data_IF_089268981974
#
_entry.id   IF_089268981974
#
_cell.length_a   1.000
_cell.length_b   1.000
_cell.length_c   1.000
_cell.angle_alpha   90.00
_cell.angle_beta   90.00
_cell.angle_gamma   90.00
#
_symmetry.space_group_name_H-M   'P 1'
#
loop_
_entity.id
_entity.type
_entity.pdbx_description
1 polymer ?
#
# COMPACT_ATOMS: atom_id res chain seq x y z
N UNK A 1 14.13 -3.41 0.39
CA UNK A 1 13.76 -2.66 1.68
C UNK A 1 13.86 -3.27 2.97
N UNK A 2 13.70 -2.40 3.97
CA UNK A 2 13.37 -2.66 5.29
C UNK A 2 11.98 -3.12 5.53
N UNK A 3 11.36 -4.23 6.15
CA UNK A 3 10.17 -4.48 6.53
C UNK A 3 9.38 -3.29 7.58
N UNK A 4 8.74 -2.45 7.31
CA UNK A 4 8.03 -1.55 8.58
C UNK A 4 6.59 -1.96 8.62
N UNK A 5 6.50 -2.79 9.66
CA UNK A 5 4.98 -3.05 10.22
C UNK A 5 3.80 -1.72 10.60
N UNK A 6 4.68 -0.67 10.40
CA UNK A 6 3.79 1.33 11.47
C UNK A 6 3.80 1.08 9.64
N UNK A 7 3.72 1.11 8.64
CA UNK A 7 3.93 1.92 7.57
C UNK A 7 2.48 2.55 7.47
N UNK A 8 1.52 2.24 7.67
CA UNK A 8 -0.07 2.74 7.71
C UNK A 8 -0.49 3.32 9.28
N UNK A 9 0.76 3.85 10.34
CA UNK A 9 0.48 4.35 11.25
C UNK A 9 0.46 5.76 11.32
N UNK A 10 0.87 6.37 10.60
CA UNK A 10 1.09 8.17 10.09
C UNK A 10 -0.79 8.35 9.60
N UNK A 11 -0.91 7.37 8.39
CA UNK A 11 -2.07 7.23 7.42
C UNK A 11 -3.29 7.22 8.81
N UNK A 12 -3.37 6.46 9.80
CA UNK A 12 -4.41 6.05 10.87
C UNK A 12 -4.43 7.47 12.08
N UNK A 13 -3.57 8.23 11.68
CA UNK A 13 -3.61 9.46 13.01
C UNK A 13 -3.95 10.65 12.09
N UNK A 14 -4.29 10.74 10.93
CA UNK A 14 -4.64 12.05 10.38
C UNK A 14 -5.94 12.39 10.68
N UNK A 15 -6.12 13.56 10.57
CA UNK A 15 -7.38 14.31 11.04
C UNK A 15 -8.74 14.38 9.84
N UNK A 16 -8.66 13.09 9.11
CA UNK A 16 -9.52 13.10 8.17
C UNK A 16 -10.39 11.67 8.01
N UNK A 17 -11.07 11.80 7.19
CA UNK A 17 -12.53 10.90 7.30
C UNK A 17 -11.67 9.91 5.67
N UNK A 18 -11.58 8.80 6.18
CA UNK A 18 -11.12 8.04 4.83
C UNK A 18 -11.60 5.86 5.02
N UNK A 19 -11.27 5.87 4.21
CA UNK A 19 -11.69 4.65 3.64
C UNK A 19 -10.41 4.18 3.51
N UNK A 20 -9.73 2.50 4.12
CA UNK A 20 -8.95 2.02 3.53
C UNK A 20 -9.13 0.84 3.19
N UNK A 21 -9.32 0.29 2.11
CA UNK A 21 -9.47 -1.11 1.43
C UNK A 21 -8.32 -2.01 1.24
N UNK A 22 -8.34 -3.06 1.43
CA UNK A 22 -7.36 -3.85 1.07
C UNK A 22 -7.81 -5.25 0.38
N UNK A 23 -7.55 -5.82 -1.24
CA UNK A 23 -7.50 -6.80 -1.66
C UNK A 23 -6.47 -7.52 -2.03
N UNK A 24 -6.71 -8.58 -1.48
CA UNK A 24 -5.82 -10.05 -1.09
C UNK A 24 -5.96 -10.65 -1.92
N UNK A 25 -5.30 -11.55 -2.91
CA UNK A 25 -5.68 -12.56 -3.76
C UNK A 25 -4.34 -13.78 -3.41
N UNK A 26 -4.61 -14.78 -2.61
CA UNK A 26 -3.37 -15.31 -2.05
C UNK A 26 -3.16 -16.43 -3.44
N UNK A 27 -1.86 -16.54 -3.94
CA UNK A 27 -1.65 -17.61 -5.27
C UNK A 27 -1.04 -18.32 -4.46
N UNK A 28 -1.47 -19.39 -5.15
CA UNK A 28 -0.72 -20.81 -5.09
C UNK A 28 0.74 -20.93 -5.88
N UNK A 29 1.85 -21.55 -5.35
CA UNK A 29 3.27 -21.58 -5.87
C UNK A 29 3.23 -22.08 -7.20
N UNK A 30 2.59 -22.61 -7.96
CA UNK A 30 2.25 -22.90 -9.29
C UNK A 30 2.07 -21.29 -10.22
N UNK A 31 0.66 -20.68 -9.75
CA UNK A 31 0.54 -19.47 -10.39
C UNK A 31 1.61 -18.26 -9.63
N UNK A 32 2.13 -18.18 -8.87
CA UNK A 32 2.71 -16.95 -8.60
C UNK A 32 4.07 -17.08 -9.31
N UNK A 33 4.66 -18.75 -9.92
CA UNK A 33 6.19 -19.05 -10.16
C UNK A 33 5.80 -18.83 -12.15
N UNK A 34 4.69 -19.18 -12.58
CA UNK A 34 3.84 -18.19 -13.80
C UNK A 34 4.23 -16.71 -14.19
N UNK A 35 3.44 -16.42 -13.01
CA UNK A 35 3.65 -14.75 -13.10
C UNK A 35 4.74 -14.36 -12.86
N UNK A 36 5.79 -14.37 -12.00
CA UNK A 36 7.17 -14.41 -12.58
C UNK A 36 7.66 -14.61 -13.26
N UNK A 37 7.76 -15.82 -13.68
CA UNK A 37 8.38 -16.29 -15.44
C UNK A 37 8.19 -15.56 -16.11
N UNK A 38 6.58 -14.68 -16.39
CA UNK A 38 6.18 -13.87 -17.23
C UNK A 38 6.70 -12.30 -17.21
N UNK A 39 6.95 -12.27 -15.50
CA UNK A 39 7.28 -10.53 -15.21
C UNK A 39 9.09 -10.84 -15.84
N UNK A 40 9.88 -11.74 -15.72
CA UNK A 40 11.19 -11.87 -15.57
C UNK A 40 11.70 -11.59 -17.67
N UNK A 41 10.52 -12.15 -18.41
CA UNK A 41 10.38 -12.69 -19.77
C UNK A 41 10.60 -11.00 -19.87
N UNK A 42 9.28 -10.55 -19.32
CA UNK A 42 8.83 -9.08 -20.13
C UNK A 42 10.02 -8.05 -19.54
N UNK A 43 10.70 -7.88 -18.69
CA UNK A 43 11.91 -7.08 -18.13
C UNK A 43 12.83 -7.16 -18.87
N UNK A 44 13.30 -8.80 -19.25
CA UNK A 44 14.30 -9.16 -20.00
C UNK A 44 14.00 -8.54 -21.68
N UNK A 45 12.79 -8.80 -22.43
CA UNK A 45 12.75 -7.96 -23.32
C UNK A 45 12.74 -6.37 -23.42
N UNK A 46 12.59 -6.07 -22.23
CA UNK A 46 12.05 -4.50 -22.34
C UNK A 46 13.35 -4.15 -21.68
N UNK A 47 14.38 -4.44 -21.69
CA UNK A 47 16.18 -3.70 -21.12
C UNK A 47 16.46 -3.31 -22.60
N UNK A 48 16.20 -3.80 -23.56
CA UNK A 48 16.39 -2.89 -24.90
C UNK A 48 14.88 -2.98 -25.91
N UNK A 49 15.33 -1.90 -26.59
CA UNK A 49 14.39 -1.76 -27.72
C UNK A 49 14.89 -2.29 -28.93
N UNK A 50 13.40 -3.05 -29.75
CA UNK A 50 14.00 -3.25 -30.84
C UNK A 50 14.74 -2.96 -31.86
N UNK A 51 14.37 -1.39 -32.01
CA UNK A 51 15.55 -1.02 -32.46
C UNK A 51 16.79 -0.82 -32.54
N UNK A 52 17.33 -0.73 -30.73
CA UNK A 52 18.46 -0.86 -30.04
C UNK A 52 19.06 -2.25 -30.51
N UNK A 53 18.44 -3.22 -30.80
CA UNK A 53 18.73 -4.55 -30.84
C UNK A 53 18.88 -4.57 -32.63
N UNK A 54 18.34 -4.23 -32.98
CA UNK A 54 18.78 -4.34 -34.78
C UNK A 54 19.90 -3.73 -34.73
N UNK A 55 20.06 -2.67 -34.29
CA UNK A 55 21.34 -1.84 -34.54
C UNK A 55 22.65 -2.19 -34.10
N UNK A 56 21.99 -3.05 -32.66
CA UNK A 56 23.29 -4.10 -32.16
C UNK A 56 23.76 -5.23 -33.01
N UNK A 57 22.93 -5.56 -33.76
CA UNK A 57 22.54 -6.92 -34.89
C UNK A 57 23.44 -6.26 -35.91
N UNK A 58 23.31 -4.93 -36.53
CA UNK A 58 24.18 -4.59 -37.46
C UNK A 58 25.74 -4.21 -37.02
N UNK A 59 25.98 -3.54 -35.97
CA UNK A 59 27.33 -2.84 -35.52
C UNK A 59 28.03 -3.85 -35.09
N UNK A 60 27.39 -4.85 -34.81
CA UNK A 60 28.28 -6.39 -33.68
C UNK A 60 28.55 -5.89 -32.20
N UNK A 61 28.05 -4.84 -32.09
CA UNK A 61 28.14 -3.94 -30.56
C UNK A 61 26.92 -4.62 -29.48
N UNK A 62 26.91 -4.99 -28.62
CA UNK A 62 25.98 -5.38 -27.56
C UNK A 62 24.61 -4.08 -27.45
N UNK A 63 23.58 -3.98 -27.17
CA UNK A 63 22.30 -3.49 -27.33
C UNK A 63 23.02 -2.59 -25.64
N UNK A 64 22.88 -1.10 -25.98
CA UNK A 64 22.49 -0.38 -25.27
C UNK A 64 21.35 -0.98 -23.75
N UNK A 65 21.47 -1.43 -22.72
CA UNK A 65 20.70 -1.47 -21.62
C UNK A 65 20.31 -0.39 -20.71
N UNK A 66 19.00 -0.65 -20.70
CA UNK A 66 18.60 0.75 -20.15
C UNK A 66 18.41 0.50 -18.25
N UNK A 67 19.60 1.21 -17.78
CA UNK A 67 19.99 1.00 -16.32
C UNK A 67 18.23 0.62 -15.10
N UNK A 68 17.31 1.57 -15.24
CA UNK A 68 16.20 1.15 -14.65
C UNK A 68 15.75 -0.44 -15.29
N UNK A 69 15.26 -0.47 -16.19
CA UNK A 69 14.92 -2.13 -16.40
C UNK A 69 15.69 -2.97 -15.89
N UNK A 70 16.94 -3.44 -16.12
CA UNK A 70 17.68 -3.89 -15.33
C UNK A 70 18.19 -4.30 -13.94
N UNK A 71 17.79 -3.06 -13.28
CA UNK A 71 17.52 -2.82 -11.75
C UNK A 71 16.04 -4.01 -11.75
N UNK A 72 14.95 -3.72 -12.73
CA UNK A 72 13.17 -4.56 -12.23
C UNK A 72 13.74 -5.97 -12.50
N UNK A 73 14.55 -6.13 -13.57
CA UNK A 73 15.04 -7.41 -13.95
C UNK A 73 16.02 -8.41 -12.93
N UNK A 74 16.63 -7.60 -12.33
CA UNK A 74 17.39 -8.35 -11.22
C UNK A 74 16.74 -8.49 -10.30
N UNK A 75 16.19 -8.03 -9.79
CA UNK A 75 14.98 -7.90 -8.43
C UNK A 75 13.51 -9.13 -8.92
N UNK A 76 13.20 -8.94 -10.21
CA UNK A 76 12.49 -10.48 -10.60
C UNK A 76 13.21 -11.49 -10.07
N UNK A 77 14.55 -11.54 -10.88
CA UNK A 77 14.98 -12.50 -11.16
C UNK A 77 15.50 -12.96 -8.98
N UNK A 78 15.95 -12.14 -8.23
CA UNK A 78 16.13 -12.52 -6.62
C UNK A 78 14.38 -13.00 -6.31
N UNK A 79 13.79 -12.18 -6.83
CA UNK A 79 12.07 -12.98 -5.93
C UNK A 79 11.60 -14.30 -6.54
N UNK A 80 12.12 -14.79 -7.59
CA UNK A 80 12.36 -15.89 -7.92
C UNK A 80 12.85 -16.96 -7.61
N UNK A 81 14.16 -16.83 -7.13
CA UNK A 81 15.30 -17.55 -6.24
C UNK A 81 14.64 -17.35 -4.81
N UNK A 82 14.10 -16.32 -4.55
CA UNK A 82 13.83 -16.44 -2.46
C UNK A 82 12.32 -17.31 -3.02
N UNK A 83 11.58 -17.56 -3.71
CA UNK A 83 10.55 -18.20 -4.02
C UNK A 83 10.74 -19.38 -4.41
N UNK A 84 11.90 -20.14 -4.77
CA UNK A 84 11.89 -21.57 -4.62
C UNK A 84 12.76 -21.98 -3.52
N UNK A 85 13.14 -21.06 -2.67
CA UNK A 85 13.72 -21.45 -1.53
C UNK A 85 12.53 -22.13 -0.26
N UNK A 86 11.33 -21.47 -0.94
CA UNK A 86 10.00 -21.38 0.42
C UNK A 86 9.98 -20.67 1.19
N UNK A 87 10.91 -19.42 1.14
CA UNK A 87 11.00 -19.05 2.18
C UNK A 87 9.98 -17.38 2.10
N UNK A 88 9.04 -17.48 0.74
CA UNK A 88 8.67 -16.11 0.41
C UNK A 88 7.44 -16.83 -0.29
N UNK A 89 6.02 -16.50 0.29
CA UNK A 89 5.01 -16.30 -0.36
C UNK A 89 4.47 -15.19 -1.52
N UNK A 90 3.68 -15.37 -2.58
CA UNK A 90 3.11 -14.20 -3.05
C UNK A 90 1.70 -13.89 -3.27
N UNK A 91 1.12 -12.71 -3.30
CA UNK A 91 0.11 -11.90 -3.18
C UNK A 91 -0.72 -11.23 -4.35
N UNK A 92 -1.59 -11.32 -5.34
CA UNK A 92 -1.97 -10.48 -5.65
C UNK A 92 -2.75 -9.38 -4.86
N UNK A 93 -1.97 -8.04 -4.69
CA UNK A 93 -2.25 -7.02 -3.31
C UNK A 93 -2.85 -5.71 -5.03
N UNK A 94 -3.98 -5.26 -3.96
CA UNK A 94 -4.32 -3.28 -4.12
C UNK A 94 -4.71 -2.94 -2.96
N UNK A 95 -4.42 -1.78 -2.82
CA UNK A 95 -4.53 -0.71 -1.33
C UNK A 95 -5.60 0.48 -2.41
N UNK A 96 -6.50 0.44 -1.68
CA UNK A 96 -7.61 1.91 -1.77
C UNK A 96 -7.60 2.45 -1.14
N UNK A 97 -6.93 3.76 -0.77
CA UNK A 97 -7.54 5.01 -0.36
C UNK A 97 -8.98 5.65 -0.73
N UNK A 98 -9.78 5.88 -0.22
CA UNK A 98 -11.28 6.39 0.02
C UNK A 98 -11.22 8.23 0.67
N UNK A 99 -10.90 8.90 0.46
CA UNK A 99 -11.26 10.11 0.90
C UNK A 99 -13.04 11.13 0.66
N UNK A 100 -13.23 11.35 1.62
CA UNK A 100 -14.53 12.20 1.69
C UNK A 100 -14.22 13.40 2.55
N UNK A 101 -15.00 14.52 2.14
CA UNK A 101 -14.83 15.78 2.40
C UNK A 101 -15.51 16.93 2.09
N UNK A 102 -16.15 17.97 2.83
CA UNK A 102 -17.03 18.41 2.33
C UNK A 102 -17.19 19.41 1.08
N UNK A 103 -15.74 19.76 0.67
CA UNK A 103 -15.12 20.57 -0.33
C UNK A 103 -14.17 20.29 -0.89
N UNK A 104 -14.03 20.44 -2.71
CA UNK A 104 -13.26 20.39 -3.75
C UNK A 104 -11.47 20.83 -2.98
N UNK A 105 -11.47 22.21 -2.35
CA UNK A 105 -10.09 22.53 -2.03
C UNK A 105 -9.31 21.40 -0.53
N UNK A 106 -10.72 21.25 0.30
CA UNK A 106 -10.01 20.20 1.08
C UNK A 106 -9.75 18.96 0.64
N UNK A 107 -10.47 18.31 -0.51
CA UNK A 107 -10.24 17.41 -0.70
C UNK A 107 -8.45 17.29 -1.33
N UNK A 108 -8.39 18.27 -2.49
CA UNK A 108 -7.14 18.40 -2.74
C UNK A 108 -5.94 18.20 -2.05
N UNK A 109 -5.98 19.27 -0.78
CA UNK A 109 -5.28 19.47 0.57
C UNK A 109 -4.93 17.90 1.58
N UNK A 110 -5.74 17.41 1.98
CA UNK A 110 -5.94 15.92 1.95
C UNK A 110 -5.50 15.00 0.82
N UNK A 111 -5.02 14.87 -0.05
CA UNK A 111 -4.40 13.61 -1.14
C UNK A 111 -3.48 14.68 -0.86
N UNK A 112 -2.61 15.12 -0.79
CA UNK A 112 -1.94 16.02 -1.05
C UNK A 112 -0.60 15.39 0.32
N UNK A 113 -1.30 15.67 1.18
CA UNK A 113 -1.32 15.24 2.83
C UNK A 113 -0.79 13.76 2.87
N UNK A 114 -1.98 13.14 2.13
CA UNK A 114 -1.11 11.58 2.35
C UNK A 114 -0.34 10.94 1.78
N UNK A 115 -0.22 11.43 0.39
CA UNK A 115 0.91 11.43 -0.79
C UNK A 115 2.36 11.80 -0.07
N UNK A 116 2.09 12.83 0.61
CA UNK A 116 3.67 13.10 1.62
C UNK A 116 3.87 12.10 2.59
N UNK A 117 2.80 11.84 3.66
CA UNK A 117 2.81 10.67 4.75
C UNK A 117 3.43 9.73 3.85
N UNK A 118 2.64 9.20 3.12
CA UNK A 118 3.11 7.58 2.60
C UNK A 118 4.09 8.24 1.22
N UNK A 119 5.10 8.42 1.03
CA UNK A 119 6.06 8.87 0.04
C UNK A 119 6.55 7.52 -0.41
N UNK A 120 6.78 6.86 0.28
CA UNK A 120 7.12 5.00 -0.12
C UNK A 120 6.36 4.43 -0.87
N UNK A 121 5.12 4.59 -1.06
CA UNK A 121 4.13 4.79 -2.25
C UNK A 121 4.02 5.30 -3.12
N UNK A 122 4.01 4.68 -4.82
CA UNK A 122 3.50 5.30 -5.51
C UNK A 122 2.13 4.81 -5.84
N UNK A 123 1.36 6.17 -5.24
CA UNK A 123 -0.32 6.19 -5.62
C UNK A 123 -0.46 7.26 -6.89
N UNK A 124 -1.89 6.48 -7.53
CA UNK A 124 -1.94 6.99 -8.71
C UNK A 124 -3.64 7.56 -7.96
N UNK A 125 -3.86 8.24 -8.11
CA UNK A 125 -5.13 9.00 -8.15
C UNK A 125 -6.16 8.78 -9.21
N UNK A 126 -7.24 7.69 -8.99
CA UNK A 126 -8.24 7.70 -9.94
C UNK A 126 -9.54 8.80 -10.03
N UNK A 127 -9.33 8.65 -11.76
CA UNK A 127 -10.50 10.07 -12.17
C UNK A 127 -10.93 9.03 -13.02
N UNK A 128 -10.45 8.25 -13.64
CA UNK A 128 -11.92 7.64 -14.89
C UNK A 128 -12.19 6.29 -14.53
N UNK A 129 -12.17 5.80 -13.23
CA UNK A 129 -12.39 4.60 -13.02
C UNK A 129 -13.13 4.31 -11.48
N UNK A 130 -13.32 5.82 -11.21
CA UNK A 130 -14.17 6.22 -9.65
C UNK A 130 -15.42 4.83 -9.30
N UNK A 131 -15.98 5.13 -10.44
CA UNK A 131 -16.89 4.27 -10.31
C UNK A 131 -16.58 2.52 -9.97
N UNK A 132 -15.46 1.92 -10.43
CA UNK A 132 -15.22 0.33 -10.70
C UNK A 132 -14.34 0.44 -9.28
N UNK A 133 -13.70 0.99 -8.71
CA UNK A 133 -12.76 1.85 -7.60
C UNK A 133 -14.08 1.73 -6.69
N UNK A 134 -14.94 2.40 -6.34
CA UNK A 134 -15.91 2.49 -5.65
C UNK A 134 -16.42 0.98 -4.93
N UNK A 135 -16.81 0.46 -6.07
CA UNK A 135 -17.16 -0.93 -5.93
C UNK A 135 -16.44 -2.14 -5.83
N UNK A 136 -14.77 -1.72 -5.84
CA UNK A 136 -14.08 -2.63 -5.25
C UNK A 136 -13.68 -2.51 -4.16
N UNK A 137 -14.00 -1.08 -3.52
CA UNK A 137 -14.20 -1.22 -2.12
C UNK A 137 -15.26 -1.66 -0.79
N UNK A 138 -16.76 -2.52 -1.89
CA UNK A 138 -17.80 -2.94 -1.38
C UNK A 138 -17.48 -4.31 -1.22
N UNK A 139 -17.54 -5.01 0.13
CA UNK A 139 -17.04 -6.69 -0.12
C UNK A 139 -17.66 -7.66 -0.78
N UNK A 140 -17.40 -8.76 -1.25
CA UNK A 140 -17.69 -9.45 -2.49
C UNK A 140 -17.52 -9.03 -3.58
N UNK A 141 -17.07 -7.28 -4.01
CA UNK A 141 -17.37 -6.81 -5.45
C UNK A 141 -15.66 -6.68 -5.71
N UNK A 142 -15.11 -7.76 -5.20
CA UNK A 142 -13.22 -7.84 -5.91
C UNK A 142 -13.09 -7.89 -7.66
N UNK A 143 -14.00 -8.08 -8.13
CA UNK A 143 -14.48 -8.26 -9.93
C UNK A 143 -14.01 -6.76 -10.12
N UNK A 144 -14.30 -6.07 -9.56
CA UNK A 144 -13.84 -4.41 -10.16
C UNK A 144 -13.13 -3.88 -9.81
N UNK A 145 -11.92 -4.45 -8.82
CA UNK A 145 -10.57 -4.12 -8.72
C UNK A 145 -9.61 -4.94 -9.49
N UNK A 146 -9.23 -3.54 -10.64
CA UNK A 146 -8.53 -3.57 -11.80
C UNK A 146 -6.61 -3.40 -11.33
N UNK A 147 -6.38 -2.89 -10.39
CA UNK A 147 -5.16 -3.08 -9.62
C UNK A 147 -4.15 -3.44 -8.98
N UNK A 148 -4.54 -4.92 -9.34
CA UNK A 148 -3.89 -5.92 -8.77
C UNK A 148 -2.17 -5.67 -8.55
N UNK A 149 -1.47 -5.61 -8.22
CA UNK A 149 0.14 -5.80 -8.31
C UNK A 149 0.43 -7.40 -7.94
N UNK A 150 1.14 -8.03 -8.11
CA UNK A 150 2.38 -8.78 -7.72
C UNK A 150 3.35 -8.21 -6.32
N UNK A 151 2.84 -9.06 -4.87
CA UNK A 151 3.53 -8.24 -3.96
C UNK A 151 3.49 -9.51 -3.41
N UNK A 152 5.20 -9.52 -2.38
CA UNK A 152 5.51 -10.73 -1.68
C UNK A 152 4.95 -10.38 -0.30
N UNK A 153 4.68 -12.14 0.41
CA UNK A 153 3.76 -11.43 1.69
C UNK A 153 4.05 -10.88 2.78
N UNK A 154 5.33 -10.82 2.85
CA UNK A 154 6.50 -9.54 3.47
C UNK A 154 5.41 -7.73 3.27
N UNK A 155 5.62 -7.73 2.03
CA UNK A 155 5.22 -6.55 1.53
C UNK A 155 3.22 -6.83 1.81
N UNK A 156 3.10 -7.12 1.63
CA UNK A 156 1.51 -7.45 2.49
C UNK A 156 1.23 -7.28 3.67
N UNK A 157 2.08 -8.12 4.30
CA UNK A 157 2.05 -8.30 5.92
C UNK A 157 2.49 -6.45 6.29
N UNK A 158 3.55 -6.15 5.31
CA UNK A 158 3.48 -4.29 6.38
C UNK A 158 2.45 -3.46 5.85
N UNK A 159 1.13 -3.79 4.59
CA UNK A 159 0.43 -2.90 4.41
C UNK A 159 -0.95 -3.16 4.58
N UNK A 160 -0.67 -4.53 5.87
CA UNK A 160 -1.62 -4.90 6.32
C UNK A 160 -2.42 -3.83 7.91
N UNK A 161 -3.15 -3.13 7.98
CA UNK A 161 -3.48 -2.51 9.23
C UNK A 161 -3.28 -3.26 10.63
N UNK A 162 -3.32 -4.75 10.43
CA UNK A 162 -3.23 -5.56 11.42
C UNK A 162 -2.47 -4.84 12.60
N UNK A 163 -1.21 -4.21 12.61
CA UNK A 163 -0.11 -3.53 13.48
C UNK A 163 -0.29 -1.95 13.71
N UNK A 164 -1.38 -1.78 13.63
CA UNK A 164 -1.45 0.05 13.75
C UNK A 164 -2.09 -0.22 14.50
N UNK A 165 -2.18 0.25 16.20
CA UNK A 165 -2.72 0.32 17.12
C UNK A 165 -3.70 1.87 17.29
N UNK A 166 -4.77 1.28 17.06
CA UNK A 166 -5.83 3.21 17.68
C UNK A 166 -5.07 3.94 18.79
N UNK A 167 -4.80 5.07 18.25
CA UNK A 167 -4.54 6.07 19.09
C UNK A 167 -5.49 6.33 19.99
N UNK A 168 -6.61 5.48 20.20
CA UNK A 168 -7.74 5.92 21.14
C UNK A 168 -8.55 7.73 20.98
N UNK A 169 -9.24 7.89 21.50
CA UNK A 169 -9.97 9.33 21.64
C UNK A 169 -8.89 10.08 22.68
N UNK A 170 -8.93 11.33 21.93
CA UNK A 170 -8.02 12.41 23.02
C UNK A 170 -8.81 12.43 24.02
N UNK A 171 -10.24 12.48 24.24
CA UNK A 171 -11.15 12.68 24.98
C UNK A 171 -12.03 12.01 25.53
N UNK A 172 -12.29 11.69 27.05
CA UNK A 172 -13.42 10.86 27.44
C UNK A 172 -15.00 11.28 26.94
N UNK A 173 -15.26 10.67 26.33
CA UNK A 173 -16.84 10.78 25.50
C UNK A 173 -17.96 10.46 26.67
N UNK A 174 -17.64 9.75 27.29
CA UNK A 174 -18.58 9.50 28.66
C UNK A 174 -18.48 10.73 29.32
N UNK A 175 -17.24 11.08 29.90
CA UNK A 175 -17.42 12.49 31.12
C UNK A 175 -17.61 13.69 30.28
N UNK A 176 -17.39 13.64 28.96
CA UNK A 176 -17.60 15.27 28.37
C UNK A 176 -19.17 15.06 27.88
N UNK A 177 -20.11 14.46 27.33
CA UNK A 177 -21.39 14.31 27.94
C UNK A 177 -22.12 14.17 28.69
N UNK A 178 -22.24 13.03 29.92
CA UNK A 178 -23.10 13.06 30.34
C UNK A 178 -22.57 13.72 31.91
N UNK A 179 -21.29 13.77 32.26
CA UNK A 179 -20.43 14.52 33.34
C UNK A 179 -20.47 16.37 33.52
N UNK A 180 -19.79 16.49 32.16
CA UNK A 180 -19.35 17.70 31.97
C UNK A 180 -20.08 19.08 30.85
N UNK A 181 -21.11 18.36 30.69
CA UNK A 181 -22.32 19.13 29.28
C UNK A 181 -21.81 19.38 28.16
N UNK A 182 -20.35 19.04 27.36
CA UNK A 182 -20.27 19.19 26.60
C UNK A 182 -18.62 19.51 26.58
N UNK A 183 -18.18 20.21 27.47
CA UNK A 183 -16.72 20.78 28.01
C UNK A 183 -15.93 19.70 27.30
N UNK A 184 -14.73 19.25 26.52
CA UNK A 184 -14.00 18.28 26.19
C UNK A 184 -13.32 18.26 27.67
N UNK A 185 -13.11 16.21 27.90
CA UNK A 185 -12.54 16.21 29.21
C UNK A 185 -11.19 15.26 28.66
N UNK A 186 -10.02 15.46 28.67
CA UNK A 186 -9.09 14.43 28.22
C UNK A 186 -9.00 13.43 29.12
N UNK A 187 -8.76 12.53 28.33
CA UNK A 187 -8.50 11.02 28.71
C UNK A 187 -7.70 10.92 29.35
N UNK A 188 -8.21 9.76 30.55
CA UNK A 188 -7.90 9.59 31.93
C UNK A 188 -6.21 8.88 31.82
N UNK A 189 -6.00 8.57 30.80
CA UNK A 189 -4.63 7.75 30.95
C UNK A 189 -4.16 7.66 29.43
N UNK A 190 -2.95 8.07 29.64
CA UNK A 190 -2.25 7.73 28.04
C UNK A 190 -0.93 6.97 28.33
N UNK A 191 -1.11 6.58 27.66
CA UNK A 191 0.40 5.42 27.50
C UNK A 191 1.06 5.39 26.16
N UNK A 192 2.06 4.64 26.13
CA UNK A 192 3.11 4.56 25.08
C UNK A 192 3.52 3.11 25.03
N UNK A 193 3.39 3.38 23.34
CA UNK A 193 3.64 1.82 22.88
C UNK A 193 5.20 1.38 22.57
N UNK A 194 5.55 0.29 22.30
CA UNK A 194 6.79 0.02 22.89
C UNK A 194 7.36 0.65 21.26
N UNK A 195 6.91 1.11 20.44
CA UNK A 195 7.01 1.95 19.34
C UNK A 195 7.19 3.62 19.07
N UNK A 196 6.64 3.95 20.39
CA UNK A 196 6.36 5.48 20.34
C UNK A 196 5.43 6.16 20.61
N UNK A 197 4.39 5.05 19.98
CA UNK A 197 3.11 6.19 19.27
C UNK A 197 2.20 6.10 20.43
N UNK A 198 1.47 7.13 20.85
CA UNK A 198 0.83 7.46 22.03
C UNK A 198 -0.97 6.80 21.53
N UNK A 199 -0.97 5.89 22.73
CA UNK A 199 -2.48 5.52 23.08
C UNK A 199 -3.28 6.05 24.43
N UNK A 200 -4.30 6.30 24.02
CA UNK A 200 -5.22 6.63 25.09
C UNK A 200 -6.17 5.70 25.46
N UNK A 201 -5.91 5.51 27.00
CA UNK A 201 -7.16 4.36 27.16
C UNK A 201 -8.11 5.38 27.54
N UNK A 202 -9.41 4.93 27.60
CA UNK A 202 -10.61 5.29 28.03
C UNK A 202 -11.44 3.98 28.57
N UNK A 203 -11.09 4.24 30.20
CA UNK A 203 -12.37 3.11 30.65
C UNK A 203 -13.64 2.60 30.40
N UNK A 204 -14.26 4.03 30.20
CA UNK A 204 -15.62 4.58 29.90
C UNK A 204 -16.21 4.08 28.65
N UNK A 205 -15.93 3.19 27.69
CA UNK A 205 -15.89 2.90 26.29
C UNK A 205 -16.36 1.89 26.50
#
# INVERSE_FOLDING_TARGET
RKNNPLLLEKLMSLPCEFRLTHVMKLMGQRESRKELSEAIEHYQFAQSSLAQRFVAYLSGKPPAIDPGKDVLYAQCVEASSRQMSEDLGWVKHAMTISLIEDSVPQLERRVREIARELNQFTFIRERLGLKASFWAMVPGQWAHQRRLQLVNTEVAADCSPVFTISPGSPFCEFLTGEVYKGKPVPTLSSFRTIYGTRYNFDPYV
#
